data_IF_616567271939
#
_entry.id   IF_616567271939
#
_cell.length_a   1.000
_cell.length_b   1.000
_cell.length_c   1.000
_cell.angle_alpha   90.00
_cell.angle_beta   90.00
_cell.angle_gamma   90.00
#
_symmetry.space_group_name_H-M   'P 1'
#
loop_
_entity.id
_entity.type
_entity.pdbx_description
1 polymer ?
#
# COMPACT_ATOMS: atom_id res chain seq x y z
N UNK A 1 -1.21 -13.62 -1.08
CA UNK A 1 -0.84 -15.12 -1.38
C UNK A 1 0.27 -15.79 -1.43
N UNK A 2 0.82 -16.97 -1.42
CA UNK A 2 2.16 -17.06 -1.76
C UNK A 2 1.70 -18.64 -2.63
N UNK A 3 2.56 -19.06 -4.02
CA UNK A 3 3.27 -20.05 -4.47
C UNK A 3 3.95 -20.31 -4.47
N UNK A 4 3.67 -21.91 -3.00
CA UNK A 4 4.64 -22.70 -2.32
C UNK A 4 4.69 -23.75 -2.81
N UNK A 5 4.13 -23.61 -4.74
CA UNK A 5 4.32 -25.22 -5.09
C UNK A 5 5.26 -24.93 -6.13
N UNK A 6 5.66 -23.71 -6.15
CA UNK A 6 6.48 -23.53 -7.92
C UNK A 6 5.80 -23.45 -8.75
N UNK A 7 4.75 -23.52 -9.26
CA UNK A 7 3.99 -24.00 -10.43
C UNK A 7 3.82 -22.21 -10.85
N UNK A 8 4.42 -21.55 -11.13
CA UNK A 8 3.75 -19.79 -11.02
C UNK A 8 2.43 -19.53 -11.01
N UNK A 9 1.92 -19.99 -10.28
CA UNK A 9 0.20 -20.04 -10.30
C UNK A 9 -0.02 -20.13 -8.81
N UNK A 10 -1.45 -19.61 -8.32
CA UNK A 10 -1.80 -19.44 -6.53
C UNK A 10 -3.22 -20.79 -6.99
N UNK A 11 -3.04 -21.57 -6.37
CA UNK A 11 -4.29 -22.31 -6.32
C UNK A 11 -4.86 -21.76 -4.75
N UNK A 12 -6.32 -22.09 -4.56
CA UNK A 12 -7.21 -22.09 -3.37
C UNK A 12 -6.39 -22.79 -1.75
N UNK A 13 -5.41 -22.58 -1.74
CA UNK A 13 -4.86 -23.65 -0.62
C UNK A 13 -3.74 -22.19 -0.36
N UNK A 14 -3.12 -21.67 -1.52
CA UNK A 14 -1.95 -20.63 -1.60
C UNK A 14 -2.91 -19.37 -1.39
N UNK A 15 -4.35 -19.54 -0.70
CA UNK A 15 -4.93 -18.04 -0.38
C UNK A 15 -4.62 -17.89 1.15
N UNK A 16 -4.46 -16.70 1.53
CA UNK A 16 -4.37 -16.54 2.34
C UNK A 16 -5.58 -15.62 2.98
N UNK A 17 -6.45 -15.06 3.50
CA UNK A 17 -7.65 -13.86 3.53
C UNK A 17 -6.89 -13.49 4.27
N UNK A 18 -7.26 -11.76 4.28
CA UNK A 18 -6.47 -10.62 4.69
C UNK A 18 -7.56 -10.08 5.61
N UNK A 19 -7.65 -9.32 6.67
CA UNK A 19 -8.63 -8.59 7.51
C UNK A 19 -7.85 -6.90 7.32
N UNK A 20 -8.72 -6.17 6.59
CA UNK A 20 -8.17 -5.01 6.89
C UNK A 20 -8.48 -4.31 8.23
N UNK A 21 -7.88 -3.67 8.70
CA UNK A 21 -8.02 -2.34 10.44
C UNK A 21 -8.26 -0.73 9.70
N UNK A 22 -6.75 -0.66 10.19
CA UNK A 22 -7.42 1.42 9.50
C UNK A 22 -6.69 1.25 8.12
N UNK A 23 -6.24 -0.09 7.16
CA UNK A 23 -5.93 0.13 5.59
C UNK A 23 -4.33 0.96 5.47
N UNK A 24 -4.35 1.02 4.51
CA UNK A 24 -3.00 2.15 3.42
C UNK A 24 -3.27 3.23 3.80
N UNK A 25 -2.39 4.24 4.59
CA UNK A 25 -2.82 5.68 4.40
C UNK A 25 -1.10 5.88 3.88
N UNK A 26 -1.41 6.62 2.77
CA UNK A 26 -0.56 7.42 1.21
C UNK A 26 0.09 8.44 2.13
N UNK A 27 1.54 8.27 2.00
CA UNK A 27 2.54 9.28 3.17
C UNK A 27 3.21 8.66 4.58
N UNK A 28 2.74 7.91 4.78
CA UNK A 28 2.40 7.51 6.65
C UNK A 28 3.37 6.22 6.83
N UNK A 29 4.39 5.97 7.55
CA UNK A 29 4.56 4.83 8.03
C UNK A 29 3.57 4.57 8.80
N UNK A 30 3.59 2.75 9.03
CA UNK A 30 2.76 2.46 10.20
C UNK A 30 3.45 1.23 10.97
N UNK A 31 3.31 0.40 11.78
CA UNK A 31 3.58 -0.69 12.80
C UNK A 31 2.88 -1.98 12.53
N UNK A 32 3.33 -2.66 12.63
CA UNK A 32 2.49 -4.28 12.16
C UNK A 32 1.37 -4.02 13.29
N UNK A 33 0.42 -4.93 12.57
CA UNK A 33 -0.94 -4.82 12.72
C UNK A 33 -1.59 -3.45 12.76
N UNK A 34 -1.29 -2.31 12.21
CA UNK A 34 -1.93 -1.30 12.02
C UNK A 34 -3.14 -1.62 10.66
N UNK A 35 -2.32 -1.91 9.48
CA UNK A 35 -3.01 -2.03 8.49
C UNK A 35 -3.57 -2.78 8.19
N UNK A 36 -3.35 -4.22 8.10
CA UNK A 36 -4.08 -5.56 8.54
C UNK A 36 -3.99 -6.38 8.92
N UNK A 37 -4.58 -7.32 9.37
CA UNK A 37 -4.18 -8.69 10.06
C UNK A 37 -4.60 -10.05 9.03
N UNK A 38 -3.89 -11.05 9.21
CA UNK A 38 -4.23 -12.22 8.10
C UNK A 38 -3.54 -13.42 9.27
N UNK A 39 -3.65 -14.64 8.63
CA UNK A 39 -2.85 -16.22 9.38
C UNK A 39 -2.80 -17.31 8.60
N UNK A 40 -1.32 -17.56 8.73
CA UNK A 40 -0.62 -18.66 7.87
C UNK A 40 -0.47 -19.51 8.71
N UNK A 41 -0.86 -21.11 8.58
CA UNK A 41 -0.12 -21.64 9.36
C UNK A 41 -0.63 -21.28 11.11
N UNK A 42 -2.05 -21.09 11.56
CA UNK A 42 -2.35 -20.81 12.46
C UNK A 42 -1.83 -19.33 13.28
N UNK A 43 -0.50 -19.00 12.90
CA UNK A 43 -0.06 -18.00 13.41
C UNK A 43 -0.22 -16.65 12.96
N UNK A 44 -0.50 -15.60 13.49
CA UNK A 44 -1.18 -14.28 12.54
C UNK A 44 0.24 -13.80 12.12
N UNK A 45 -0.26 -12.29 11.18
CA UNK A 45 1.12 -11.55 10.55
C UNK A 45 -0.36 -10.84 10.45
N UNK A 46 0.77 -9.66 10.15
CA UNK A 46 0.37 -8.15 9.19
C UNK A 46 1.39 -7.77 8.24
N UNK A 47 0.50 -7.39 7.60
CA UNK A 47 1.47 -5.99 6.67
C UNK A 47 1.80 -4.56 7.27
N UNK A 48 2.77 -3.81 6.88
CA UNK A 48 3.15 -2.74 6.77
C UNK A 48 4.39 -1.48 6.75
N UNK A 49 4.90 -0.76 7.24
CA UNK A 49 5.93 0.56 6.10
C UNK A 49 6.71 1.01 7.01
N UNK A 50 7.49 0.42 7.68
CA UNK A 50 8.21 0.72 8.74
C UNK A 50 8.87 1.90 8.98
N UNK A 51 9.86 2.50 7.73
CA UNK A 51 10.80 3.41 7.43
C UNK A 51 10.02 3.97 5.94
N UNK A 52 9.85 3.51 4.84
CA UNK A 52 9.48 3.86 3.50
C UNK A 52 8.08 4.03 3.57
N UNK A 53 7.57 5.45 3.40
CA UNK A 53 6.20 5.39 3.55
C UNK A 53 5.42 5.56 2.42
N UNK A 54 4.15 4.30 2.04
CA UNK A 54 3.48 4.45 0.25
C UNK A 54 3.33 5.82 -0.32
N UNK A 55 3.87 6.31 -1.48
CA UNK A 55 3.83 7.13 -1.84
C UNK A 55 3.06 6.76 -3.26
N UNK A 56 2.65 7.57 -4.52
CA UNK A 56 2.24 7.94 -5.98
C UNK A 56 0.95 7.31 -6.00
N UNK A 57 0.47 7.29 -7.46
CA UNK A 57 -1.15 7.28 -7.58
C UNK A 57 -1.96 6.13 -8.54
N UNK A 58 -2.68 6.54 -9.14
CA UNK A 58 -2.74 5.90 -10.35
C UNK A 58 -2.27 5.56 -11.64
N UNK A 59 -1.56 6.77 -11.87
CA UNK A 59 -0.74 6.95 -13.32
C UNK A 59 0.20 5.84 -13.27
N UNK A 60 1.44 5.77 -12.12
CA UNK A 60 2.22 4.76 -12.14
C UNK A 60 2.65 4.21 -11.45
N UNK A 61 1.54 3.95 -10.25
CA UNK A 61 0.67 2.98 -9.31
C UNK A 61 1.72 3.43 -7.92
N UNK A 62 1.48 2.48 -6.79
CA UNK A 62 2.11 2.83 -5.45
C UNK A 62 3.38 2.44 -5.20
N UNK A 63 4.38 3.29 -5.14
CA UNK A 63 5.54 2.51 -4.69
C UNK A 63 5.40 1.79 -3.04
N UNK A 64 5.45 1.07 -3.43
CA UNK A 64 5.53 0.04 -2.33
C UNK A 64 7.23 -0.64 -1.84
N UNK A 65 8.49 0.18 -2.32
CA UNK A 65 9.41 0.43 -1.81
C UNK A 65 9.64 -0.59 0.06
N UNK A 66 8.97 0.23 0.48
CA UNK A 66 8.74 0.07 2.31
C UNK A 66 7.76 -1.08 3.00
N UNK A 67 7.24 -1.22 1.85
CA UNK A 67 6.17 -2.47 2.49
C UNK A 67 7.12 -3.57 2.95
N UNK A 68 6.47 -4.04 4.22
CA UNK A 68 7.00 -5.36 4.84
C UNK A 68 5.95 -6.20 4.66
N UNK A 69 6.38 -7.22 5.53
CA UNK A 69 5.21 -8.17 6.27
C UNK A 69 6.20 -8.45 7.51
N UNK A 70 5.34 -8.56 8.77
CA UNK A 70 5.16 -9.12 9.99
C UNK A 70 4.61 -10.80 10.11
N UNK A 71 5.22 -11.13 10.56
CA UNK A 71 5.07 -12.76 10.81
C UNK A 71 5.90 -13.94 11.46
N UNK A 72 5.54 -14.22 12.66
CA UNK A 72 6.13 -15.47 13.61
C UNK A 72 7.19 -13.92 14.46
N UNK A 73 6.19 -13.23 14.69
CA UNK A 73 7.16 -12.45 15.68
C UNK A 73 7.92 -11.47 15.06
N UNK A 74 8.61 -11.35 13.88
CA UNK A 74 9.70 -11.05 13.18
C UNK A 74 9.26 -10.64 12.24
N UNK A 75 10.20 -9.28 11.39
CA UNK A 75 9.83 -9.29 9.83
C UNK A 75 10.45 -10.00 9.22
N UNK A 76 9.75 -10.38 8.19
CA UNK A 76 10.21 -11.55 6.77
C UNK A 76 11.49 -10.41 6.07
N UNK A 77 12.52 -10.69 6.14
CA UNK A 77 13.75 -10.26 5.31
C UNK A 77 14.07 -10.83 3.84
N UNK A 78 13.45 -12.24 3.22
CA UNK A 78 13.21 -12.49 1.85
C UNK A 78 12.80 -11.74 0.82
N UNK A 79 12.58 -10.72 0.79
CA UNK A 79 12.15 -9.88 -0.31
C UNK A 79 13.46 -9.61 -1.65
N UNK A 80 13.41 -10.10 -2.48
CA UNK A 80 14.34 -10.32 -3.52
C UNK A 80 13.99 -9.08 -4.76
N UNK A 81 13.49 -8.22 -4.31
CA UNK A 81 13.24 -7.17 -5.57
C UNK A 81 12.81 -7.32 -7.06
N UNK A 82 12.32 -8.29 -6.79
CA UNK A 82 12.09 -8.60 -8.42
C UNK A 82 10.37 -9.07 -8.57
N UNK A 83 9.47 -8.64 -9.02
CA UNK A 83 8.37 -8.60 -9.11
C UNK A 83 8.03 -10.17 -9.83
N UNK A 84 7.04 -10.78 -9.21
CA UNK A 84 6.51 -12.13 -9.61
C UNK A 84 5.84 -12.05 -10.62
N UNK A 85 5.19 -12.78 -11.89
CA UNK A 85 4.29 -12.72 -12.98
C UNK A 85 3.50 -14.33 -12.65
N UNK A 86 2.35 -13.83 -12.03
CA UNK A 86 1.77 -15.40 -11.80
C UNK A 86 0.95 -15.92 -13.58
N UNK A 87 1.20 -16.67 -13.36
CA UNK A 87 0.65 -17.56 -14.91
C UNK A 87 -1.12 -17.00 -14.85
N UNK A 88 -1.76 -16.82 -13.55
CA UNK A 88 -3.05 -17.60 -13.65
C UNK A 88 -3.74 -16.05 -12.42
N UNK A 89 -2.82 -15.27 -12.97
CA UNK A 89 -3.32 -13.41 -12.24
C UNK A 89 -5.24 -13.41 -12.63
N UNK A 90 -5.48 -13.92 -13.53
CA UNK A 90 -7.33 -13.51 -14.10
C UNK A 90 -7.50 -14.26 -13.09
N UNK A 91 -7.87 -15.23 -12.85
CA UNK A 91 -8.53 -16.46 -12.25
C UNK A 91 -8.17 -16.07 -10.41
N UNK A 92 -7.25 -15.55 -10.24
CA UNK A 92 -7.13 -15.79 -8.82
C UNK A 92 -7.29 -14.32 -8.19
N UNK A 93 -6.76 -13.08 -8.81
CA UNK A 93 -7.09 -11.49 -8.48
C UNK A 93 -7.73 -10.46 -9.97
N UNK A 94 -7.75 -11.40 -11.10
CA UNK A 94 -8.75 -10.07 -11.62
C UNK A 94 -7.33 -9.39 -12.81
N UNK A 95 -5.74 -9.90 -12.35
CA UNK A 95 -5.00 -8.78 -12.63
C UNK A 95 -4.77 -9.09 -14.63
N UNK A 96 -6.00 -9.28 -15.48
CA UNK A 96 -5.40 -9.62 -16.73
C UNK A 96 -4.53 -8.50 -17.43
N UNK A 97 -3.59 -9.01 -18.08
CA UNK A 97 -2.87 -8.17 -18.45
C UNK A 97 -2.02 -7.23 -18.25
N UNK A 98 -1.66 -6.97 -16.65
CA UNK A 98 -0.92 -6.81 -16.11
C UNK A 98 0.37 -7.08 -15.95
N UNK A 99 1.47 -6.05 -16.45
CA UNK A 99 2.82 -6.14 -15.91
C UNK A 99 3.63 -5.90 -14.90
N UNK A 100 3.64 -6.74 -13.73
CA UNK A 100 4.32 -6.22 -12.52
C UNK A 100 5.66 -5.97 -12.66
N UNK A 101 6.47 -4.72 -11.71
CA UNK A 101 6.95 -4.00 -11.96
C UNK A 101 7.51 -4.20 -10.05
N UNK A 102 8.57 -4.33 -10.07
CA UNK A 102 9.65 -4.88 -8.32
C UNK A 102 9.00 -3.20 -7.35
N UNK A 103 8.47 -3.41 -6.44
CA UNK A 103 8.33 -2.37 -5.43
C UNK A 103 7.05 -1.55 -6.05
N UNK A 104 6.59 -1.49 -7.37
CA UNK A 104 5.39 -0.90 -7.36
C UNK A 104 4.51 -1.80 -7.47
N UNK A 105 3.22 -1.59 -6.60
CA UNK A 105 1.88 -2.03 -6.49
C UNK A 105 0.99 -1.17 -7.31
N UNK A 106 0.34 -1.79 -8.75
CA UNK A 106 -0.81 -1.39 -9.71
C UNK A 106 -2.12 -1.42 -8.88
N UNK A 107 -2.00 0.15 -8.75
CA UNK A 107 -3.59 0.54 -8.60
C UNK A 107 -4.59 1.29 -9.17
N UNK A 108 -5.06 0.94 -9.12
CA UNK A 108 -6.75 1.05 -9.68
C UNK A 108 -7.81 1.88 -9.28
N UNK A 109 -8.19 3.17 -9.13
CA UNK A 109 -9.34 3.58 -8.33
C UNK A 109 -9.80 4.27 -9.64
N UNK A 110 -11.48 5.20 -9.36
CA UNK A 110 -11.79 6.01 -10.16
C UNK A 110 -11.36 7.69 -9.95
N UNK A 111 -10.52 8.00 -8.92
CA UNK A 111 -10.37 9.31 -8.55
C UNK A 111 -11.80 10.20 -7.56
N UNK A 112 -12.90 8.83 -7.38
CA UNK A 112 -13.57 9.76 -6.73
C UNK A 112 -13.74 8.96 -5.18
N UNK A 113 -13.41 9.44 -4.14
CA UNK A 113 -13.58 9.32 -2.83
C UNK A 113 -15.07 8.73 -2.11
N UNK A 114 -15.08 7.76 -1.65
CA UNK A 114 -15.79 6.73 -1.56
C UNK A 114 -15.63 5.40 -2.25
N UNK A 115 -15.32 5.78 -3.35
CA UNK A 115 -15.38 4.53 -4.58
C UNK A 115 -14.47 2.91 -4.29
N UNK A 116 -14.61 2.06 -4.65
CA UNK A 116 -13.79 1.29 -4.31
C UNK A 116 -12.46 1.20 -5.10
N UNK A 117 -11.17 0.56 -4.77
CA UNK A 117 -10.29 0.86 -5.13
C UNK A 117 -9.88 -1.02 -5.32
N UNK A 118 -8.77 -0.91 -6.17
CA UNK A 118 -8.55 -2.32 -6.44
C UNK A 118 -6.20 -2.07 -6.57
N UNK A 119 -5.72 -3.42 -5.64
CA UNK A 119 -4.39 -2.84 -5.47
C UNK A 119 -3.90 -4.31 -5.82
N UNK A 120 -3.19 -4.26 -6.59
CA UNK A 120 -2.19 -5.51 -6.87
C UNK A 120 -0.16 -5.62 -6.51
N UNK A 121 -0.29 -5.89 -6.05
CA UNK A 121 1.82 -5.87 -5.32
C UNK A 121 1.91 -7.47 -5.78
N UNK A 122 3.39 -7.87 -5.78
CA UNK A 122 4.07 -8.65 -6.24
C UNK A 122 5.12 -8.61 -6.11
N UNK A 123 5.70 -9.59 -5.70
CA UNK A 123 7.56 -9.56 -5.32
C UNK A 123 7.84 -10.97 -5.15
N UNK A 124 9.04 -11.57 -5.50
CA UNK A 124 9.70 -12.89 -4.95
C UNK A 124 10.05 -12.91 -3.85
N UNK A 125 9.74 -14.08 -2.96
CA UNK A 125 10.37 -13.68 -1.92
C UNK A 125 10.97 -15.74 -1.66
N UNK A 126 11.76 -15.66 -0.76
CA UNK A 126 12.62 -16.77 -0.22
C UNK A 126 14.09 -16.62 -0.56
N UNK A 127 14.78 -17.37 -0.39
CA UNK A 127 16.12 -17.45 -0.20
C UNK A 127 16.73 -18.22 -1.29
N UNK A 128 15.64 -18.54 -2.01
CA UNK A 128 16.18 -19.46 -3.85
C UNK A 128 15.47 -18.79 -4.95
N UNK A 129 14.70 -17.31 -4.26
CA UNK A 129 14.01 -16.48 -5.59
C UNK A 129 12.74 -17.40 -6.26
N UNK A 130 12.06 -18.53 -5.40
CA UNK A 130 10.99 -19.23 -6.04
C UNK A 130 9.56 -18.76 -5.51
N UNK A 131 9.37 -18.56 -4.24
CA UNK A 131 8.35 -18.35 -3.64
C UNK A 131 7.49 -16.79 -4.47
N UNK A 132 6.37 -16.75 -5.20
CA UNK A 132 5.82 -15.99 -5.42
C UNK A 132 4.94 -15.04 -4.61
N UNK A 133 4.87 -13.87 -4.11
CA UNK A 133 4.53 -13.59 -2.99
C UNK A 133 3.60 -12.26 -3.78
N UNK A 134 2.15 -12.20 -3.55
CA UNK A 134 1.03 -11.82 -4.36
C UNK A 134 0.04 -11.07 -3.43
N UNK A 135 0.02 -9.35 -3.31
CA UNK A 135 -1.09 -8.98 -2.42
C UNK A 135 -2.01 -8.78 -3.20
N UNK A 136 -3.61 -9.07 -3.09
CA UNK A 136 -4.77 -8.28 -3.38
C UNK A 136 -5.22 -7.23 -2.64
N UNK A 137 -5.73 -6.15 -2.66
CA UNK A 137 -6.60 -5.55 -1.63
C UNK A 137 -7.32 -4.83 -2.69
N UNK A 138 -8.51 -4.70 -1.70
CA UNK A 138 -9.78 -3.81 -2.08
C UNK A 138 -10.54 -2.79 -0.54
N UNK A 139 -11.43 -1.96 -1.14
CA UNK A 139 -11.32 -1.49 -0.13
C UNK A 139 -12.51 0.20 -0.77
N UNK A 140 -12.71 0.88 -0.13
CA UNK A 140 -12.93 2.52 -0.30
C UNK A 140 -11.85 3.64 -0.16
N UNK A 141 -11.50 4.37 -1.14
CA UNK A 141 -10.63 5.44 -0.50
C UNK A 141 -11.07 6.36 0.05
N UNK A 142 -10.47 6.95 0.77
CA UNK A 142 -11.16 8.15 2.33
C UNK A 142 -10.28 9.24 1.70
N UNK A 143 -10.92 10.54 1.77
CA UNK A 143 -9.90 11.56 1.86
C UNK A 143 -9.30 12.14 2.98
N UNK A 144 -8.05 11.95 3.56
CA UNK A 144 -7.33 12.62 4.71
C UNK A 144 -7.62 13.94 4.83
N UNK A 145 -8.27 14.12 6.16
CA UNK A 145 -8.49 15.88 6.41
C UNK A 145 -7.68 16.16 6.67
N UNK A 146 -7.61 16.90 5.43
CA UNK A 146 -5.92 18.53 5.50
C UNK A 146 -6.28 18.82 6.99
N UNK A 147 -5.18 19.00 7.85
CA UNK A 147 -4.85 19.96 8.64
C UNK A 147 -5.71 20.96 9.05
N UNK A 148 -6.02 21.90 9.94
CA UNK A 148 -6.56 23.34 9.87
C UNK A 148 -5.56 24.36 8.69
N UNK A 149 -4.33 24.12 8.55
CA UNK A 149 -3.19 24.52 7.56
C UNK A 149 -4.75 25.78 6.76
N UNK A 150 -5.17 25.39 6.28
CA UNK A 150 -6.17 26.47 5.43
C UNK A 150 -6.17 27.83 6.43
N UNK A 151 -7.00 27.58 7.92
CA UNK A 151 -6.62 28.77 8.45
C UNK A 151 -6.16 29.57 8.70
N UNK A 152 -4.80 28.79 9.45
CA UNK A 152 -3.47 29.47 9.66
C UNK A 152 -2.79 29.89 7.86
N UNK A 153 -3.08 29.98 7.32
CA UNK A 153 -2.73 30.93 6.14
C UNK A 153 -3.76 31.97 5.90
N UNK A 154 -4.88 31.85 5.71
CA UNK A 154 -5.78 32.51 6.28
C UNK A 154 -5.64 33.55 7.03
N UNK A 155 -5.17 33.33 8.43
CA UNK A 155 -4.78 34.37 9.33
C UNK A 155 -3.44 34.77 9.23
N UNK A 156 -2.47 33.69 8.88
CA UNK A 156 -1.14 34.59 8.37
C UNK A 156 -1.55 35.70 7.46
N UNK A 157 -2.12 35.32 6.49
CA UNK A 157 -2.02 36.89 5.33
C UNK A 157 -3.05 37.18 5.88
N UNK A 158 -4.09 38.06 6.60
CA UNK A 158 -4.71 39.16 6.87
C UNK A 158 -3.73 39.25 7.95
N UNK A 159 -3.30 38.84 8.56
CA UNK A 159 -2.10 39.82 9.78
C UNK A 159 -1.12 39.85 8.85
N UNK A 160 -0.36 39.93 7.63
CA UNK A 160 0.43 40.65 6.86
C UNK A 160 -0.34 41.71 6.33
N UNK A 161 -1.49 41.58 5.61
CA UNK A 161 -1.90 42.53 4.82
C UNK A 161 -2.36 44.08 6.16
N UNK A 162 -3.05 43.06 7.52
CA UNK A 162 -2.80 44.37 8.56
C UNK A 162 -1.50 45.08 8.80
N UNK A 163 -0.36 44.85 8.88
CA UNK A 163 1.00 45.15 8.95
C UNK A 163 1.17 45.91 7.92
N UNK A 164 0.98 45.39 6.87
CA UNK A 164 1.58 46.35 5.40
C UNK A 164 0.65 47.90 5.23
N UNK A 165 -0.79 47.64 5.81
CA UNK A 165 -1.54 49.03 5.95
C UNK A 165 -1.42 49.67 7.04
N UNK A 166 -0.32 49.87 7.81
CA UNK A 166 -0.05 50.39 9.46
C UNK A 166 1.08 50.86 8.35
N UNK A 167 1.87 51.02 7.10
CA UNK A 167 2.92 51.22 6.83
C UNK A 167 3.09 52.52 5.75
N UNK A 168 1.53 52.92 4.96
CA UNK A 168 0.92 53.57 4.13
C UNK A 168 0.79 54.80 4.70
N UNK A 169 0.33 54.66 6.12
CA UNK A 169 -0.57 55.55 6.56
C UNK A 169 0.64 56.82 7.32
N UNK A 170 1.96 56.99 7.13
CA UNK A 170 3.14 57.85 7.84
C UNK A 170 3.66 58.44 6.83
#
# INVERSE_FOLDING_TARGET
>A
MLDVNYNNSVDNYEKVAISGLSGIRIGYTSAPFEVDTWRFSNIAGSHYTPVIPITGDTEVGLNFSGWRVFWNDAEVQDFQNEAWQPTNCDIVSGCSGMVFQSEVANFQWSGVYGDTYQLWYTEKTGTWDTIGYLVYLTGTVEAVPVPASVWLFISGLAGLIGIAKRRIST
#
